data_IF_159560423782
#
_entry.id   IF_159560423782
#
_cell.length_a   1.000
_cell.length_b   1.000
_cell.length_c   1.000
_cell.angle_alpha   90.00
_cell.angle_beta   90.00
_cell.angle_gamma   90.00
#
_symmetry.space_group_name_H-M   'P 1'
#
loop_
_entity.id
_entity.type
_entity.pdbx_description
1 polymer ?
#
# COMPACT_ATOMS: atom_id res chain seq x y z
N UNK A 1 7.29 -62.44 -22.53
CA UNK A 1 6.78 -62.14 -23.82
C UNK A 1 5.93 -61.11 -23.93
N UNK A 2 6.43 -59.66 -23.92
CA UNK A 2 6.07 -59.17 -25.31
C UNK A 2 4.71 -58.46 -24.71
N UNK A 3 4.14 -56.81 -25.02
CA UNK A 3 4.70 -56.16 -26.07
C UNK A 3 4.70 -54.85 -25.59
N UNK A 4 5.80 -53.88 -25.20
CA UNK A 4 5.36 -52.58 -25.72
C UNK A 4 5.68 -52.39 -27.32
N UNK A 5 4.54 -50.96 -27.86
CA UNK A 5 5.45 -50.55 -28.67
C UNK A 5 3.63 -49.70 -28.94
N UNK A 6 3.45 -48.58 -28.76
CA UNK A 6 2.60 -47.41 -29.48
C UNK A 6 2.68 -46.06 -28.63
N UNK A 7 3.60 -45.20 -28.34
CA UNK A 7 4.00 -44.25 -28.10
C UNK A 7 5.08 -43.29 -28.29
N UNK A 8 5.94 -44.04 -29.14
CA UNK A 8 7.29 -43.15 -29.66
C UNK A 8 7.05 -42.99 -31.12
N UNK A 9 6.23 -42.91 -31.84
CA UNK A 9 5.76 -42.57 -33.18
C UNK A 9 5.23 -41.09 -33.42
N UNK A 10 4.64 -40.66 -32.26
CA UNK A 10 3.66 -39.01 -32.35
C UNK A 10 5.22 -38.21 -31.93
N UNK A 11 5.84 -38.36 -30.86
CA UNK A 11 7.13 -37.31 -30.66
C UNK A 11 8.35 -37.12 -31.41
N UNK A 12 8.34 -38.02 -32.43
CA UNK A 12 9.52 -37.62 -33.56
C UNK A 12 9.03 -36.72 -34.26
N UNK A 13 7.99 -37.34 -34.90
CA UNK A 13 6.92 -35.87 -36.04
C UNK A 13 7.19 -34.84 -35.80
N UNK A 14 6.53 -34.55 -34.12
CA UNK A 14 6.45 -33.26 -33.93
C UNK A 14 7.90 -32.48 -33.70
N UNK A 15 8.94 -33.11 -33.29
CA UNK A 15 10.73 -32.79 -32.95
C UNK A 15 10.73 -31.87 -34.64
N UNK A 16 11.06 -33.09 -35.53
CA UNK A 16 11.02 -32.66 -37.23
C UNK A 16 10.24 -31.89 -37.95
N UNK A 17 9.32 -31.36 -37.11
CA UNK A 17 8.39 -30.07 -38.17
C UNK A 17 8.62 -28.80 -37.16
N UNK A 18 9.06 -28.76 -36.21
CA UNK A 18 10.01 -27.60 -35.38
C UNK A 18 10.99 -27.44 -36.05
N UNK A 19 12.00 -28.49 -35.97
CA UNK A 19 13.56 -28.35 -36.78
C UNK A 19 13.55 -27.58 -37.82
N UNK A 20 12.68 -27.89 -38.68
CA UNK A 20 12.50 -27.00 -39.93
C UNK A 20 12.14 -25.68 -40.69
N UNK A 21 11.44 -25.29 -39.07
CA UNK A 21 10.31 -23.83 -38.98
C UNK A 21 11.17 -22.89 -38.28
N UNK A 22 12.03 -23.66 -37.02
CA UNK A 22 12.55 -22.32 -36.14
C UNK A 22 13.89 -22.28 -36.22
N UNK A 23 15.22 -21.46 -36.35
CA UNK A 23 16.30 -21.74 -36.87
C UNK A 23 16.66 -20.50 -35.70
N UNK A 24 16.98 -21.73 -34.22
CA UNK A 24 17.91 -21.24 -32.97
C UNK A 24 18.95 -21.52 -33.68
N UNK A 25 20.06 -20.31 -33.98
CA UNK A 25 21.55 -20.17 -33.75
C UNK A 25 22.25 -19.81 -32.36
N UNK A 26 22.85 -20.90 -31.70
CA UNK A 26 23.59 -20.63 -30.52
C UNK A 26 24.62 -19.90 -31.59
N UNK A 27 25.00 -19.20 -30.56
CA UNK A 27 26.36 -18.88 -30.92
C UNK A 27 27.41 -18.47 -29.30
N UNK A 28 28.18 -19.32 -28.45
CA UNK A 28 29.27 -18.34 -27.52
C UNK A 28 29.90 -17.68 -27.88
N UNK A 29 30.41 -16.77 -26.91
CA UNK A 29 32.27 -16.55 -26.49
C UNK A 29 32.56 -15.26 -27.66
N UNK A 30 32.60 -13.91 -27.16
CA UNK A 30 33.71 -13.43 -26.77
C UNK A 30 33.93 -12.21 -28.67
N UNK A 31 33.20 -11.15 -28.19
CA UNK A 31 33.87 -9.93 -28.48
C UNK A 31 32.98 -8.10 -28.82
N UNK A 32 33.17 -7.19 -28.20
CA UNK A 32 33.30 -5.85 -28.42
C UNK A 32 32.24 -5.28 -29.83
N UNK A 33 31.85 -4.07 -28.63
CA UNK A 33 31.39 -3.03 -29.39
C UNK A 33 31.25 -2.72 -30.71
N UNK A 34 30.35 -2.37 -31.63
CA UNK A 34 30.13 -0.79 -32.63
C UNK A 34 28.36 -1.08 -32.89
N UNK A 35 28.48 0.54 -32.43
CA UNK A 35 27.16 1.33 -32.95
C UNK A 35 26.70 1.03 -34.42
N UNK A 36 25.36 1.02 -34.78
CA UNK A 36 24.97 1.41 -35.91
C UNK A 36 23.33 2.07 -36.18
N UNK A 37 23.56 2.95 -36.25
CA UNK A 37 22.04 3.57 -36.78
C UNK A 37 21.24 3.20 -37.86
N UNK A 38 19.69 2.71 -37.93
CA UNK A 38 18.99 3.33 -38.61
C UNK A 38 17.61 2.64 -38.39
N UNK A 39 16.45 4.01 -38.98
CA UNK A 39 15.04 4.06 -38.89
C UNK A 39 14.66 2.60 -39.54
N UNK A 40 13.59 2.19 -39.12
CA UNK A 40 12.24 1.27 -39.72
C UNK A 40 11.24 2.01 -39.59
N UNK A 41 10.34 2.09 -40.27
CA UNK A 41 9.08 2.44 -40.17
C UNK A 41 8.05 1.52 -40.24
N UNK A 42 7.36 1.52 -39.38
CA UNK A 42 6.10 0.78 -39.29
C UNK A 42 4.67 0.73 -39.65
N UNK A 43 4.36 -0.04 -41.11
CA UNK A 43 3.26 -0.27 -41.64
C UNK A 43 2.15 -0.80 -41.03
N UNK A 44 0.97 -0.42 -40.58
CA UNK A 44 -0.01 -1.16 -40.09
C UNK A 44 -0.66 -2.03 -41.09
N UNK A 45 -1.27 -3.46 -40.76
CA UNK A 45 -1.98 -3.70 -41.44
C UNK A 45 -3.07 -4.74 -40.21
N UNK A 46 -4.39 -4.62 -41.16
CA UNK A 46 -5.57 -5.00 -40.26
C UNK A 46 -5.83 -6.03 -40.22
N UNK A 47 -6.72 -7.04 -39.45
CA UNK A 47 -6.87 -8.51 -39.48
C UNK A 47 -8.58 -8.69 -39.54
N UNK A 48 -9.25 -9.16 -40.53
CA UNK A 48 -10.48 -9.59 -40.20
C UNK A 48 -10.76 -11.16 -40.23
N UNK A 49 -11.63 -11.59 -39.48
CA UNK A 49 -12.47 -12.49 -39.81
C UNK A 49 -12.11 -13.61 -40.21
N UNK A 50 -12.02 -14.82 -39.78
CA UNK A 50 -12.85 -16.17 -39.81
C UNK A 50 -14.38 -16.74 -39.29
N UNK A 51 -15.09 -17.42 -39.88
CA UNK A 51 -16.04 -18.61 -39.54
C UNK A 51 -15.31 -19.94 -39.32
N UNK A 52 -16.14 -20.72 -39.03
CA UNK A 52 -17.31 -21.39 -38.79
C UNK A 52 -17.60 -22.93 -37.94
N UNK A 53 -18.65 -23.26 -37.20
CA UNK A 53 -19.51 -24.87 -37.67
C UNK A 53 -18.62 -25.17 -35.99
N UNK A 54 -19.97 -25.95 -35.48
CA UNK A 54 -21.18 -26.44 -35.32
C UNK A 54 -21.25 -26.86 -33.69
N UNK A 55 -23.10 -26.64 -33.74
CA UNK A 55 -23.64 -27.52 -34.60
C UNK A 55 -25.69 -27.29 -34.09
N UNK A 56 -26.33 -27.62 -35.06
CA UNK A 56 -27.67 -27.30 -35.65
C UNK A 56 -28.56 -27.30 -34.53
N UNK A 57 -29.76 -26.72 -34.65
CA UNK A 57 -31.45 -26.27 -34.25
C UNK A 57 -32.21 -27.13 -34.77
N UNK A 58 -33.51 -27.51 -34.27
CA UNK A 58 -35.10 -28.29 -34.72
C UNK A 58 -35.48 -27.16 -33.97
N UNK A 59 -36.27 -26.45 -35.37
CA UNK A 59 -38.32 -25.53 -35.29
C UNK A 59 -38.95 -26.43 -34.58
N UNK A 60 -40.29 -25.71 -34.04
CA UNK A 60 -41.01 -24.40 -33.81
C UNK A 60 -42.07 -24.56 -33.63
N UNK A 61 -42.69 -23.96 -33.04
CA UNK A 61 -44.20 -22.95 -33.50
C UNK A 61 -44.87 -22.11 -32.46
N UNK A 62 -45.38 -21.33 -32.56
CA UNK A 62 -46.88 -20.81 -32.45
C UNK A 62 -48.00 -20.90 -32.00
N UNK A 63 -48.48 -21.05 -30.99
CA UNK A 63 -49.99 -20.50 -31.15
C UNK A 63 -51.15 -21.71 -31.32
N UNK A 64 -51.68 -21.92 -30.75
CA UNK A 64 -53.41 -21.52 -30.54
C UNK A 64 -54.06 -23.30 -30.11
N UNK A 65 -54.98 -22.74 -29.14
CA UNK A 65 -56.43 -23.20 -28.09
C UNK A 65 -56.33 -23.96 -27.51
N UNK A 66 -56.88 -23.24 -25.82
CA UNK A 66 -57.58 -23.77 -25.35
C UNK A 66 -58.67 -25.09 -25.05
N UNK A 67 -59.18 -24.79 -23.68
CA UNK A 67 -59.80 -25.82 -22.73
C UNK A 67 -58.72 -26.73 -22.24
N UNK A 68 -59.18 -27.43 -20.89
CA UNK A 68 -59.80 -27.26 -19.76
C UNK A 68 -59.52 -26.65 -18.39
N UNK A 69 -59.57 -26.28 -17.10
CA UNK A 69 -61.10 -25.89 -16.63
C UNK A 69 -60.78 -25.87 -15.45
N UNK A 70 -61.55 -25.00 -14.87
CA UNK A 70 -62.10 -24.30 -13.24
C UNK A 70 -60.52 -24.50 -12.23
N UNK A 71 -60.41 -23.31 -10.89
CA UNK A 71 -61.64 -22.67 -10.23
C UNK A 71 -61.33 -22.04 -9.87
N UNK A 72 -62.72 -20.87 -8.91
CA UNK A 72 -62.95 -19.75 -9.14
C UNK A 72 -61.93 -18.76 -8.00
N UNK A 73 -61.77 -17.42 -7.70
CA UNK A 73 -62.06 -16.14 -7.07
C UNK A 73 -62.30 -16.47 -6.09
N UNK A 74 -62.55 -14.96 -5.50
CA UNK A 74 -63.27 -13.72 -5.14
C UNK A 74 -62.71 -12.57 -4.17
N UNK A 75 -63.21 -11.48 -4.91
CA UNK A 75 -63.30 -10.02 -4.72
C UNK A 75 -62.84 -8.59 -3.38
N UNK A 76 -63.04 -7.62 -3.02
CA UNK A 76 -63.28 -6.74 -4.12
C UNK A 76 -63.06 -5.55 -3.05
N UNK A 77 -62.91 -4.17 -3.77
CA UNK A 77 -63.18 -2.55 -3.51
C UNK A 77 -63.60 -2.20 -1.43
N UNK A 78 -63.35 -0.80 -1.29
CA UNK A 78 -63.07 0.24 -1.76
C UNK A 78 -63.58 1.26 -0.86
N UNK A 79 -62.93 2.63 -0.82
CA UNK A 79 -63.47 3.86 -0.18
C UNK A 79 -62.72 4.46 1.15
N UNK A 80 -62.94 5.64 1.73
CA UNK A 80 -63.56 6.59 1.03
C UNK A 80 -62.89 8.14 1.73
N UNK A 81 -62.82 9.49 1.22
CA UNK A 81 -62.85 10.88 0.87
C UNK A 81 -61.78 11.17 2.07
N UNK A 82 -61.28 12.82 2.21
CA UNK A 82 -61.96 13.92 1.72
C UNK A 82 -60.85 15.16 1.72
N UNK A 83 -61.33 16.07 0.96
CA UNK A 83 -60.67 17.06 0.46
C UNK A 83 -60.46 18.49 0.97
N UNK A 84 -59.99 19.85 0.82
CA UNK A 84 -60.00 21.03 0.63
C UNK A 84 -58.90 21.93 -0.08
N UNK A 85 -58.74 22.62 -1.25
CA UNK A 85 -59.11 23.97 -2.00
C UNK A 85 -58.12 24.83 -1.12
N UNK A 86 -57.42 25.77 -2.26
CA UNK A 86 -57.39 27.29 -2.19
C UNK A 86 -56.93 27.57 -4.06
N UNK A 87 -57.76 28.11 -5.14
CA UNK A 87 -58.28 29.71 -5.03
C UNK A 87 -56.89 30.44 -5.62
N UNK A 88 -57.06 30.82 -6.83
CA UNK A 88 -56.40 31.74 -8.13
C UNK A 88 -56.53 32.97 -7.91
N UNK A 89 -56.05 34.04 -7.42
CA UNK A 89 -56.63 35.51 -7.83
C UNK A 89 -55.20 35.91 -8.29
N UNK A 90 -54.99 37.02 -9.27
CA UNK A 90 -53.54 37.24 -9.95
C UNK A 90 -53.68 39.04 -9.58
N UNK A 91 -52.59 39.39 -9.15
CA UNK A 91 -52.06 40.63 -8.98
C UNK A 91 -50.66 41.07 -9.31
N UNK A 92 -50.05 41.29 -10.42
CA UNK A 92 -49.10 41.97 -10.47
C UNK A 92 -48.44 43.64 -8.97
N UNK A 93 -47.55 43.42 -8.86
CA UNK A 93 -46.84 44.35 -9.24
C UNK A 93 -45.33 44.14 -9.09
N UNK A 94 -44.33 45.07 -9.68
CA UNK A 94 -42.59 45.01 -9.97
C UNK A 94 -42.17 45.56 -8.69
N UNK A 95 -40.90 44.65 -8.46
CA UNK A 95 -39.76 44.68 -7.83
C UNK A 95 -38.73 44.35 -8.29
N UNK A 96 -37.54 45.35 -8.03
CA UNK A 96 -36.22 45.41 -9.30
C UNK A 96 -35.30 43.89 -8.62
N UNK A 97 -34.54 43.52 -9.43
CA UNK A 97 -33.52 42.91 -9.39
C UNK A 97 -32.24 43.02 -8.11
N UNK A 98 -32.35 42.16 -7.39
CA UNK A 98 -31.33 42.04 -6.67
C UNK A 98 -30.33 40.64 -6.35
N UNK A 99 -29.27 40.60 -7.65
CA UNK A 99 -28.72 39.04 -7.74
C UNK A 99 -27.86 37.96 -6.28
N UNK A 100 -28.79 37.27 -6.19
CA UNK A 100 -27.84 36.16 -4.96
C UNK A 100 -27.94 34.35 -5.90
N UNK A 101 -26.92 34.45 -6.44
CA UNK A 101 -27.01 33.05 -6.77
C UNK A 101 -26.91 32.10 -5.98
N UNK A 102 -27.48 31.28 -5.78
CA UNK A 102 -27.22 29.65 -4.85
C UNK A 102 -25.75 29.39 -5.44
N UNK A 103 -24.90 28.93 -4.61
CA UNK A 103 -23.84 28.62 -4.43
C UNK A 103 -24.29 27.01 -4.69
N UNK A 104 -24.62 26.28 -5.64
CA UNK A 104 -24.15 24.64 -5.84
C UNK A 104 -23.64 23.93 -6.57
N UNK A 105 -22.23 23.66 -5.90
CA UNK A 105 -21.20 23.26 -6.19
C UNK A 105 -21.78 21.72 -6.31
N UNK A 106 -22.28 21.74 -7.55
CA UNK A 106 -21.80 20.03 -8.66
C UNK A 106 -20.41 20.02 -9.45
N UNK A 107 -19.68 19.08 -8.29
CA UNK A 107 -18.60 18.34 -8.70
C UNK A 107 -19.11 17.76 -9.86
N UNK A 108 -18.75 18.08 -11.37
CA UNK A 108 -18.88 17.40 -12.62
C UNK A 108 -17.68 16.16 -12.10
N UNK A 109 -17.68 14.60 -12.89
CA UNK A 109 -17.11 13.70 -13.13
C UNK A 109 -16.01 13.93 -13.82
N UNK A 110 -15.62 15.28 -14.06
CA UNK A 110 -14.36 14.86 -14.70
C UNK A 110 -13.55 15.47 -13.87
N UNK A 111 -13.07 16.04 -12.81
CA UNK A 111 -11.99 16.61 -11.55
C UNK A 111 -11.23 15.38 -11.16
N UNK A 112 -11.93 13.89 -11.44
CA UNK A 112 -11.37 12.60 -10.78
C UNK A 112 -10.61 12.22 -11.40
N UNK A 113 -10.06 12.54 -13.09
CA UNK A 113 -9.32 11.77 -13.71
C UNK A 113 -8.33 12.62 -13.98
N UNK A 114 -7.79 13.96 -13.79
CA UNK A 114 -6.36 14.71 -13.50
C UNK A 114 -5.36 14.01 -12.33
N UNK A 115 -4.86 12.41 -12.42
CA UNK A 115 -4.03 12.35 -11.64
C UNK A 115 -2.60 12.77 -12.10
N UNK A 116 -1.92 12.87 -10.80
CA UNK A 116 -0.26 13.70 -11.29
C UNK A 116 -0.15 14.65 -12.26
N UNK A 117 -0.22 16.08 -12.07
CA UNK A 117 0.55 17.17 -12.52
C UNK A 117 1.51 16.70 -10.90
N UNK A 118 2.78 16.20 -11.99
CA UNK A 118 3.91 15.63 -10.59
C UNK A 118 4.35 16.54 -9.44
N UNK A 119 3.94 16.07 -8.84
CA UNK A 119 4.26 16.73 -6.95
C UNK A 119 5.44 17.28 -7.44
N UNK A 120 5.66 18.48 -7.38
CA UNK A 120 6.93 19.25 -7.51
C UNK A 120 7.78 19.37 -6.28
N UNK A 121 7.46 18.95 -5.48
CA UNK A 121 8.32 18.68 -3.99
C UNK A 121 9.22 17.23 -4.01
N UNK A 122 8.61 16.30 -4.74
CA UNK A 122 9.84 14.84 -5.07
C UNK A 122 9.13 14.33 -3.62
N UNK A 123 7.94 14.36 -2.86
CA UNK A 123 8.08 13.47 -1.74
C UNK A 123 8.96 11.94 -2.01
N UNK A 124 9.48 11.52 -0.61
CA UNK A 124 9.34 9.96 -0.72
C UNK A 124 9.11 9.76 0.39
N UNK A 125 8.59 8.84 0.52
CA UNK A 125 8.29 7.84 1.94
C UNK A 125 9.87 7.11 2.78
N UNK A 126 10.47 7.79 3.56
CA UNK A 126 11.26 7.14 4.34
C UNK A 126 12.02 6.48 5.51
N UNK A 127 10.36 6.75 6.61
CA UNK A 127 10.74 5.59 7.68
C UNK A 127 9.12 5.84 8.55
N UNK A 128 9.13 4.97 9.23
CA UNK A 128 8.31 4.23 10.12
C UNK A 128 8.67 4.33 11.68
N UNK A 129 8.33 5.45 12.34
CA UNK A 129 9.12 5.40 13.44
C UNK A 129 8.24 4.93 14.46
N UNK A 130 8.95 4.19 15.90
CA UNK A 130 8.73 3.40 17.22
C UNK A 130 9.49 3.82 18.17
N UNK A 131 8.94 3.93 19.45
CA UNK A 131 9.08 4.31 20.13
C UNK A 131 9.85 3.08 21.10
N UNK A 132 10.55 2.81 21.56
CA UNK A 132 11.37 1.38 22.32
C UNK A 132 11.59 1.83 24.00
N UNK A 133 11.50 0.99 24.62
CA UNK A 133 11.82 0.97 25.92
C UNK A 133 13.07 0.83 26.77
N UNK A 134 13.77 0.13 25.77
CA UNK A 134 15.01 -0.81 26.32
C UNK A 134 15.91 -1.16 24.86
N UNK A 135 16.73 -0.61 24.43
CA UNK A 135 17.76 -0.62 23.10
C UNK A 135 18.63 -1.90 23.20
N UNK A 136 19.19 -2.47 24.18
CA UNK A 136 19.58 -3.66 24.79
C UNK A 136 18.97 -4.74 24.34
N UNK A 137 17.72 -4.75 24.06
CA UNK A 137 16.64 -5.82 24.04
C UNK A 137 16.28 -5.70 22.47
N UNK A 138 15.85 -4.35 22.12
CA UNK A 138 15.32 -4.10 20.94
C UNK A 138 16.52 -4.13 19.49
N UNK A 139 17.78 -3.92 20.07
CA UNK A 139 18.72 -3.80 18.94
C UNK A 139 18.84 -4.78 18.82
N UNK A 140 19.17 -6.10 19.32
CA UNK A 140 19.57 -6.96 19.19
C UNK A 140 18.53 -8.30 18.50
N UNK A 141 17.19 -7.72 18.91
CA UNK A 141 16.12 -8.23 17.80
C UNK A 141 15.66 -7.85 16.38
N UNK A 142 16.09 -6.56 16.47
CA UNK A 142 15.76 -6.15 15.01
C UNK A 142 16.87 -6.70 14.51
N UNK A 143 18.41 -5.96 14.58
CA UNK A 143 19.47 -6.48 14.23
C UNK A 143 19.71 -7.96 13.74
N UNK A 144 19.80 -8.73 14.84
CA UNK A 144 20.36 -10.05 15.07
C UNK A 144 19.03 -11.26 14.76
N UNK A 145 17.95 -10.67 15.00
CA UNK A 145 16.98 -11.66 15.39
C UNK A 145 16.08 -11.65 13.63
N UNK A 146 15.76 -10.38 13.80
CA UNK A 146 15.13 -10.41 12.32
C UNK A 146 15.98 -9.29 10.93
N UNK A 147 16.89 -9.55 11.41
CA UNK A 147 18.31 -9.42 10.05
C UNK A 147 17.87 -7.78 9.60
N UNK A 148 18.13 -6.78 10.09
CA UNK A 148 17.76 -5.10 10.03
C UNK A 148 19.35 -5.10 10.11
N UNK A 149 19.73 -3.56 9.24
CA UNK A 149 21.01 -3.24 9.29
C UNK A 149 21.06 -1.86 9.84
N UNK A 150 21.22 -1.86 11.16
CA UNK A 150 21.32 0.13 11.23
C UNK A 150 22.27 1.30 10.66
N UNK A 151 21.76 1.52 9.99
CA UNK A 151 22.19 2.78 8.83
C UNK A 151 22.79 3.54 9.48
N UNK A 152 22.26 4.26 10.46
CA UNK A 152 22.49 5.44 11.32
C UNK A 152 22.23 5.16 12.55
N UNK A 153 22.61 6.22 13.40
CA UNK A 153 21.84 6.63 14.61
C UNK A 153 22.50 7.83 15.16
N UNK A 154 21.67 9.06 15.82
CA UNK A 154 21.52 9.80 16.35
C UNK A 154 21.76 9.50 17.90
N UNK A 155 22.56 10.42 18.94
CA UNK A 155 22.46 10.49 19.99
C UNK A 155 22.21 12.05 20.62
N UNK A 156 21.78 12.31 21.14
CA UNK A 156 21.04 13.85 22.27
C UNK A 156 20.97 13.63 23.70
N UNK A 157 20.93 14.77 24.18
CA UNK A 157 20.59 14.50 25.77
C UNK A 157 19.87 13.85 26.29
N UNK A 158 18.83 13.51 25.72
CA UNK A 158 17.59 12.98 26.51
C UNK A 158 16.66 11.95 26.01
N UNK A 159 17.14 11.71 24.13
CA UNK A 159 16.54 10.69 23.31
C UNK A 159 17.89 10.50 22.78
N UNK A 160 17.76 8.98 22.10
CA UNK A 160 18.29 8.38 20.73
C UNK A 160 17.62 7.93 19.62
N UNK A 161 17.89 8.08 18.60
CA UNK A 161 17.13 7.19 17.56
C UNK A 161 18.29 6.40 16.82
N UNK A 162 17.75 5.37 15.88
CA UNK A 162 18.32 4.24 15.49
C UNK A 162 17.79 4.07 13.94
N UNK A 163 18.38 4.22 12.96
CA UNK A 163 17.35 4.13 11.49
C UNK A 163 18.37 2.47 11.09
N UNK A 164 17.12 2.01 10.83
CA UNK A 164 17.36 0.70 10.62
C UNK A 164 16.58 0.18 9.47
N UNK A 165 17.09 -0.42 8.21
CA UNK A 165 16.77 -0.98 7.04
C UNK A 165 17.46 -2.50 7.22
N UNK A 166 16.75 -3.09 5.73
CA UNK A 166 17.25 -4.08 5.06
C UNK A 166 17.74 -3.77 3.79
N UNK A 167 18.81 -3.61 3.55
CA UNK A 167 19.76 -3.23 2.45
C UNK A 167 19.94 -4.63 1.30
N UNK A 168 19.70 -4.55 0.32
CA UNK A 168 20.10 -5.26 -0.52
C UNK A 168 21.16 -5.94 -0.35
N UNK A 169 22.02 -7.37 -1.45
CA UNK A 169 22.94 -7.29 -1.36
C UNK A 169 24.20 -7.08 -1.82
N UNK A 170 23.52 -6.55 -2.92
CA UNK A 170 24.25 -5.41 -3.85
C UNK A 170 24.67 -4.08 -2.74
N UNK A 171 23.80 -3.46 -2.26
CA UNK A 171 23.97 -2.25 -1.68
C UNK A 171 24.36 -2.32 -0.06
N UNK A 172 24.89 -3.39 0.69
CA UNK A 172 25.13 -3.65 1.75
C UNK A 172 26.45 -3.75 2.06
N UNK A 173 27.56 -3.91 0.67
CA UNK A 173 28.94 -3.72 1.04
C UNK A 173 29.55 -2.34 0.53
N UNK A 174 28.44 -1.11 0.23
CA UNK A 174 28.82 -0.20 -0.32
C UNK A 174 28.29 1.08 1.12
N UNK A 175 28.00 0.18 2.20
CA UNK A 175 27.48 1.24 3.14
C UNK A 175 28.49 1.62 4.07
N UNK A 176 28.45 3.07 4.67
CA UNK A 176 29.51 3.57 5.36
C UNK A 176 29.19 3.29 6.77
N UNK A 177 29.99 3.43 7.66
CA UNK A 177 29.70 3.11 8.84
C UNK A 177 28.84 3.44 9.91
N UNK A 178 28.07 2.99 10.54
CA UNK A 178 26.83 4.03 11.27
C UNK A 178 27.71 4.79 11.91
N UNK A 179 26.21 5.84 12.49
CA UNK A 179 26.99 7.10 13.15
C UNK A 179 27.99 7.82 12.24
N UNK A 180 28.61 7.67 11.27
CA UNK A 180 29.22 8.44 10.14
C UNK A 180 28.43 9.49 9.59
N UNK A 181 29.22 10.59 9.33
CA UNK A 181 28.94 11.96 8.64
C UNK A 181 27.87 10.99 7.02
N UNK A 182 28.76 10.13 6.43
CA UNK A 182 28.31 9.42 5.16
C UNK A 182 27.24 8.64 5.14
N UNK A 183 27.49 7.84 6.01
CA UNK A 183 25.98 7.36 6.70
C UNK A 183 24.76 8.42 6.90
N UNK A 184 24.75 9.04 7.38
CA UNK A 184 24.02 10.18 7.67
C UNK A 184 23.69 10.84 6.11
N UNK A 185 24.08 10.88 5.35
CA UNK A 185 24.16 11.65 4.26
C UNK A 185 23.40 10.47 3.04
N UNK A 186 23.57 9.29 3.36
CA UNK A 186 22.89 7.91 3.11
C UNK A 186 21.19 8.58 2.94
N UNK A 187 20.81 8.56 4.81
CA UNK A 187 19.75 8.62 5.08
C UNK A 187 19.17 9.23 4.82
N UNK A 188 19.55 10.73 4.42
CA UNK A 188 18.67 11.78 4.12
C UNK A 188 18.75 11.85 2.79
N UNK A 189 19.10 11.07 1.82
CA UNK A 189 18.73 11.13 0.53
C UNK A 189 18.61 9.49 -0.43
N UNK A 190 18.20 8.64 0.65
CA UNK A 190 18.16 7.41 0.18
C UNK A 190 16.26 7.25 -0.51
N UNK A 191 16.63 6.50 -1.11
CA UNK A 191 15.27 5.38 -2.00
C UNK A 191 14.93 4.24 -1.19
N UNK A 192 13.70 4.62 -0.34
CA UNK A 192 13.82 3.56 0.52
C UNK A 192 13.24 3.95 1.67
N UNK A 193 13.08 2.54 2.74
CA UNK A 193 12.06 2.88 4.24
C UNK A 193 12.95 2.21 5.33
N UNK A 194 13.39 3.24 6.43
CA UNK A 194 13.78 2.58 7.51
C UNK A 194 12.75 2.37 8.57
N UNK A 195 12.63 1.35 9.59
CA UNK A 195 12.24 1.32 10.71
C UNK A 195 13.49 2.40 12.04
N UNK A 196 12.51 3.74 12.16
CA UNK A 196 13.27 4.49 13.21
C UNK A 196 12.89 3.94 14.23
N UNK A 197 13.75 3.69 15.41
CA UNK A 197 13.60 3.61 16.61
C UNK A 197 14.03 4.66 17.48
N UNK A 198 13.06 5.01 18.19
CA UNK A 198 13.63 5.96 19.59
C UNK A 198 13.27 5.28 20.69
N UNK A 199 14.27 5.97 21.06
CA UNK A 199 14.69 5.43 22.70
C UNK A 199 14.92 7.06 23.59
N UNK A 200 14.23 7.11 24.76
CA UNK A 200 13.85 8.32 25.66
C UNK A 200 14.84 7.52 26.50
N UNK A 201 15.58 8.41 26.95
CA UNK A 201 16.75 7.49 28.11
C UNK A 201 16.32 7.32 29.42
N UNK A 202 16.63 6.41 29.86
CA UNK A 202 15.97 6.00 31.31
C UNK A 202 15.25 5.36 31.28
N UNK A 203 13.85 5.05 30.29
CA UNK A 203 12.51 4.12 29.60
C UNK A 203 13.01 3.00 30.27
N UNK A 204 14.01 2.55 30.23
CA UNK A 204 14.52 1.02 30.30
C UNK A 204 14.61 0.84 31.88
N UNK A 205 14.88 1.47 32.66
CA UNK A 205 14.61 1.36 33.99
C UNK A 205 13.84 1.64 34.96
N UNK A 206 12.33 1.76 33.84
CA UNK A 206 11.46 2.56 34.50
C UNK A 206 10.05 1.48 34.61
N UNK A 207 10.02 0.69 35.90
CA UNK A 207 9.55 -0.93 35.75
C UNK A 207 7.95 -1.12 34.77
N UNK A 208 6.94 0.35 35.61
CA UNK A 208 5.76 -0.02 35.19
C UNK A 208 5.39 0.98 33.43
N UNK A 209 6.50 1.46 33.19
CA UNK A 209 6.87 1.96 31.49
C UNK A 209 6.26 1.30 30.65
N UNK A 210 5.52 1.54 29.72
CA UNK A 210 5.08 -0.04 28.68
C UNK A 210 4.52 1.34 27.60
N UNK A 211 5.30 0.73 26.28
CA UNK A 211 4.75 1.83 24.91
C UNK A 211 3.64 1.11 24.48
N UNK A 212 2.72 1.74 23.99
CA UNK A 212 0.78 1.02 23.77
C UNK A 212 1.61 0.56 22.16
N UNK A 213 1.11 -0.88 21.74
CA UNK A 213 1.73 -0.87 20.62
C UNK A 213 0.32 -0.89 19.43
N UNK A 214 -0.56 -0.26 20.07
CA UNK A 214 -1.55 0.51 18.86
C UNK A 214 -3.02 -0.42 18.28
N UNK A 215 -2.71 -1.85 19.28
CA UNK A 215 -4.02 -2.90 19.12
C UNK A 215 -4.75 -3.06 20.10
N UNK A 216 -4.43 -2.39 21.20
CA UNK A 216 -5.61 -2.04 21.95
C UNK A 216 -5.92 -0.83 22.05
N UNK A 217 -7.14 -0.57 23.13
CA UNK A 217 -7.76 0.26 23.14
C UNK A 217 -7.16 1.87 23.89
N UNK A 218 -6.50 2.71 23.77
CA UNK A 218 -7.52 3.35 22.11
C UNK A 218 -6.77 2.84 20.93
N UNK A 219 -7.41 2.49 20.16
CA UNK A 219 -6.61 1.84 18.98
C UNK A 219 -5.92 2.88 17.62
N UNK A 220 -4.68 2.32 17.12
CA UNK A 220 -4.25 3.56 15.78
C UNK A 220 -3.83 1.98 15.32
N UNK A 221 -2.45 2.35 15.22
CA UNK A 221 -1.61 1.98 14.84
C UNK A 221 -1.12 0.22 14.82
N UNK A 222 -1.26 -0.04 14.02
CA UNK A 222 -1.39 -1.34 13.42
C UNK A 222 -0.26 -2.75 13.87
N UNK A 223 0.77 -2.49 12.71
CA UNK A 223 1.94 -3.38 12.59
C UNK A 223 2.82 -2.60 11.38
N UNK A 224 3.99 -3.30 11.70
CA UNK A 224 4.88 -3.65 10.70
C UNK A 224 4.67 -4.80 9.79
N UNK A 225 4.98 -5.21 8.75
CA UNK A 225 5.00 -6.25 8.25
C UNK A 225 6.56 -6.71 7.76
N UNK A 226 7.22 -7.75 7.61
CA UNK A 226 8.23 -8.98 7.47
C UNK A 226 7.70 -9.71 5.91
N UNK A 227 8.14 -9.24 5.16
CA UNK A 227 7.93 -10.18 4.02
C UNK A 227 9.16 -11.99 4.08
N UNK A 228 8.94 -13.06 3.94
CA UNK A 228 9.83 -13.77 3.78
C UNK A 228 9.45 -14.76 2.91
N UNK A 229 10.12 -16.07 2.40
CA UNK A 229 9.44 -17.25 1.22
C UNK A 229 8.88 -17.94 1.78
N UNK A 230 9.16 -18.74 3.22
CA UNK A 230 8.68 -19.52 3.92
C UNK A 230 8.11 -19.00 5.36
N UNK A 231 6.66 -18.45 5.32
CA UNK A 231 6.27 -18.13 6.75
C UNK A 231 6.20 -19.31 7.95
N UNK A 232 6.20 -20.68 7.28
CA UNK A 232 5.94 -21.69 8.58
C UNK A 232 7.47 -21.64 9.15
N UNK A 233 8.70 -21.75 8.15
CA UNK A 233 9.99 -22.13 8.51
C UNK A 233 10.38 -20.77 9.33
N UNK A 234 10.20 -19.70 9.13
CA UNK A 234 10.56 -18.39 9.49
C UNK A 234 9.68 -18.46 11.23
N UNK A 235 8.46 -18.56 11.20
CA UNK A 235 8.00 -18.90 12.51
C UNK A 235 8.67 -19.87 13.40
N UNK A 236 8.67 -20.62 12.91
CA UNK A 236 9.86 -22.37 13.70
C UNK A 236 11.45 -21.60 14.03
N UNK A 237 11.89 -21.03 13.44
CA UNK A 237 13.23 -20.62 13.94
C UNK A 237 12.88 -19.24 15.01
N UNK A 238 11.74 -18.18 14.37
CA UNK A 238 12.34 -17.40 15.56
C UNK A 238 11.45 -18.16 17.06
N UNK A 239 10.57 -18.93 16.90
CA UNK A 239 10.18 -19.23 18.07
C UNK A 239 11.59 -19.88 18.48
N UNK A 240 12.09 -20.56 17.84
CA UNK A 240 13.46 -21.79 18.82
C UNK A 240 14.23 -20.02 19.30
N UNK A 241 14.20 -19.31 18.73
CA UNK A 241 15.08 -17.76 19.80
C UNK A 241 14.42 -17.34 20.41
N UNK A 242 13.30 -17.81 20.79
CA UNK A 242 12.25 -17.17 22.06
C UNK A 242 11.28 -15.84 21.68
N UNK A 243 11.39 -15.87 20.30
CA UNK A 243 10.20 -14.95 20.11
C UNK A 243 8.42 -15.35 20.23
N UNK A 244 8.05 -14.43 20.66
CA UNK A 244 6.62 -14.78 21.49
C UNK A 244 5.85 -13.95 20.11
N UNK A 245 4.43 -14.86 19.92
CA UNK A 245 3.65 -14.79 18.97
C UNK A 245 1.99 -14.08 19.90
N UNK A 246 2.01 -13.08 18.90
CA UNK A 246 0.25 -12.73 19.40
C UNK A 246 -0.39 -13.75 18.14
N UNK A 247 -0.13 -14.30 17.18
CA UNK A 247 -1.01 -15.67 16.18
C UNK A 247 0.14 -16.45 15.73
N UNK A 248 0.27 -17.64 15.13
CA UNK A 248 0.90 -18.71 14.75
C UNK A 248 0.52 -18.16 13.69
N UNK A 249 1.51 -19.24 12.61
CA UNK A 249 0.62 -18.83 11.02
C UNK A 249 -0.52 -20.44 10.82
N UNK A 250 -0.85 -20.99 11.62
CA UNK A 250 -1.29 -22.44 11.98
C UNK A 250 -2.70 -22.08 12.91
N UNK A 251 -2.74 -20.66 13.26
CA UNK A 251 -3.89 -20.43 14.33
C UNK A 251 -4.59 -19.75 13.55
N UNK A 252 -5.97 -18.91 14.54
CA UNK A 252 -7.58 -18.15 13.90
C UNK A 252 -7.52 -18.94 12.76
N UNK A 253 -8.42 -17.95 12.05
CA UNK A 253 -9.40 -18.41 10.71
C UNK A 253 -8.18 -18.51 9.22
N UNK A 254 -7.69 -17.05 9.41
CA UNK A 254 -6.74 -17.05 8.24
C UNK A 254 -5.38 -18.10 8.71
N UNK A 255 -4.86 -18.56 7.91
CA UNK A 255 -3.65 -19.37 7.78
C UNK A 255 -2.56 -18.60 6.73
N UNK A 256 -1.45 -19.52 7.00
CA UNK A 256 -0.10 -18.68 6.01
C UNK A 256 0.18 -17.68 6.39
N UNK A 257 -0.08 -16.72 7.45
CA UNK A 257 0.55 -15.73 7.93
C UNK A 257 0.67 -15.56 9.44
N UNK A 258 1.76 -15.04 10.40
CA UNK A 258 1.80 -14.33 11.79
C UNK A 258 1.83 -13.52 12.09
N UNK A 259 1.69 -13.30 13.66
CA UNK A 259 2.20 -12.22 14.12
C UNK A 259 2.81 -12.28 15.32
N UNK A 260 4.23 -11.69 15.23
CA UNK A 260 4.99 -11.68 16.15
C UNK A 260 5.12 -10.65 17.24
N UNK A 261 5.73 -10.49 18.45
CA UNK A 261 5.69 -9.87 19.06
C UNK A 261 7.44 -9.13 19.33
N UNK A 262 7.81 -7.65 18.94
CA UNK A 262 8.87 -7.27 19.35
C UNK A 262 8.82 -7.25 20.97
N UNK A 263 10.24 -6.91 21.80
CA UNK A 263 10.22 -6.65 22.66
C UNK A 263 9.37 -5.61 23.44
N UNK A 264 8.67 -4.82 23.04
CA UNK A 264 8.20 -3.51 23.09
C UNK A 264 6.25 -4.17 23.26
N UNK A 265 6.23 -5.22 22.52
CA UNK A 265 5.03 -5.88 22.06
C UNK A 265 4.15 -4.99 20.66
N UNK A 266 4.72 -4.57 20.23
CA UNK A 266 4.49 -4.07 18.62
C UNK A 266 4.42 -5.25 17.54
N UNK A 267 3.27 -5.38 17.24
CA UNK A 267 2.54 -6.02 16.10
C UNK A 267 3.88 -6.72 14.75
N UNK A 268 4.51 -7.72 14.49
CA UNK A 268 5.36 -7.65 13.30
C UNK A 268 4.96 -8.71 12.52
N UNK A 269 3.65 -8.42 11.53
CA UNK A 269 3.23 -9.33 10.92
C UNK A 269 4.44 -10.67 9.90
N UNK A 270 4.06 -11.52 9.76
CA UNK A 270 5.32 -11.91 8.85
C UNK A 270 4.11 -12.93 8.17
N UNK A 271 4.43 -12.82 6.66
CA UNK A 271 3.84 -12.63 5.17
C UNK A 271 4.50 -13.51 4.39
N UNK A 272 4.06 -14.03 3.26
CA UNK A 272 4.67 -14.69 2.13
C UNK A 272 4.97 -14.02 0.83
N UNK A 273 6.37 -13.72 -0.08
CA UNK A 273 6.46 -12.92 -0.85
C UNK A 273 6.01 -13.83 -2.03
N UNK A 274 5.83 -13.46 -2.69
CA UNK A 274 5.42 -14.54 -3.88
C UNK A 274 7.33 -15.35 -4.70
N UNK A 275 7.24 -16.64 -4.89
CA UNK A 275 7.93 -17.23 -5.50
C UNK A 275 9.02 -16.29 -6.84
N UNK A 276 8.46 -15.00 -7.39
CA UNK A 276 8.89 -14.41 -8.31
C UNK A 276 9.89 -13.61 -8.25
N UNK A 277 9.26 -13.03 -6.59
CA UNK A 277 10.51 -11.77 -6.06
C UNK A 277 11.76 -12.56 -5.85
N UNK A 278 12.27 -14.09 -6.06
CA UNK A 278 13.36 -14.72 -5.88
C UNK A 278 14.60 -14.14 -6.65
N UNK A 279 14.13 -13.32 -7.86
CA UNK A 279 15.61 -12.52 -8.60
C UNK A 279 16.11 -11.62 -7.99
N UNK A 280 15.91 -11.34 -6.64
CA UNK A 280 16.37 -10.39 -5.73
C UNK A 280 17.32 -11.23 -4.56
N UNK A 281 17.35 -12.49 -4.66
CA UNK A 281 17.79 -13.44 -4.11
C UNK A 281 19.30 -13.36 -4.18
N UNK A 282 20.07 -13.01 -3.37
CA UNK A 282 21.25 -13.88 -2.85
C UNK A 282 21.09 -14.84 -1.78
N UNK A 283 21.58 -16.32 -1.48
CA UNK A 283 21.22 -17.47 -0.91
C UNK A 283 21.93 -16.06 0.82
N UNK A 284 22.46 -15.33 0.57
CA UNK A 284 22.69 -14.97 1.72
C UNK A 284 22.44 -13.97 2.24
N UNK A 285 20.99 -13.39 1.62
CA UNK A 285 20.31 -12.17 1.88
C UNK A 285 19.28 -12.54 3.28
N UNK A 286 18.94 -11.27 3.70
CA UNK A 286 18.22 -11.65 5.19
C UNK A 286 16.69 -12.20 4.60
N UNK A 287 16.50 -13.10 5.81
CA UNK A 287 15.44 -14.31 5.85
C UNK A 287 13.84 -13.35 5.49
N UNK A 288 14.25 -11.99 5.15
CA UNK A 288 12.91 -10.89 5.97
C UNK A 288 13.16 -10.01 4.67
N UNK A 289 12.26 -9.12 4.59
CA UNK A 289 12.17 -7.57 4.05
C UNK A 289 11.04 -6.88 4.65
N UNK A 290 11.34 -5.39 4.97
CA UNK A 290 10.57 -4.79 5.17
C UNK A 290 9.43 -4.57 4.32
N UNK A 291 7.75 -4.78 4.68
CA UNK A 291 7.06 -4.93 3.68
C UNK A 291 5.66 -3.66 4.06
N UNK A 292 5.26 -3.48 5.24
CA UNK A 292 4.01 -2.88 5.27
C UNK A 292 4.64 -2.30 6.70
N UNK A 293 3.93 -0.97 6.78
CA UNK A 293 3.45 -0.01 7.96
C UNK A 293 1.95 -0.33 7.99
N UNK A 294 1.28 -0.82 8.86
CA UNK A 294 -0.15 -0.03 9.10
C UNK A 294 -0.86 0.35 9.95
N UNK A 295 -1.97 1.47 9.33
CA UNK A 295 -2.16 2.37 10.09
C UNK A 295 -3.95 2.38 10.07
N UNK A 296 -4.71 2.00 11.09
CA UNK A 296 -5.87 2.51 10.91
C UNK A 296 -6.56 3.97 10.76
N UNK A 297 -7.58 3.98 9.63
CA UNK A 297 -8.16 5.29 9.36
C UNK A 297 -9.39 5.07 9.43
N UNK A 298 -10.28 6.80 9.81
CA UNK A 298 -11.70 6.82 10.05
C UNK A 298 -11.97 6.86 8.50
N UNK A 299 -12.17 8.05 7.61
CA UNK A 299 -12.30 7.72 6.59
C UNK A 299 -11.31 7.50 5.43
N UNK A 300 -11.36 6.59 4.11
CA UNK A 300 -9.84 6.07 3.38
C UNK A 300 -10.01 7.28 2.19
N UNK A 301 -11.13 8.39 2.14
CA UNK A 301 -11.18 8.90 1.07
C UNK A 301 -10.13 10.42 1.11
N UNK A 302 -10.60 10.13 2.82
CA UNK A 302 -9.53 11.53 3.11
C UNK A 302 -8.42 11.16 2.99
N UNK A 303 -7.78 10.15 3.85
CA UNK A 303 -6.55 9.61 3.92
C UNK A 303 -5.85 9.18 2.35
N UNK A 304 -6.79 9.00 1.44
CA UNK A 304 -6.25 8.95 0.54
C UNK A 304 -5.66 9.62 -0.41
N UNK A 305 -6.62 11.13 -0.02
CA UNK A 305 -6.20 12.57 -0.77
C UNK A 305 -5.12 12.57 0.05
N UNK A 306 -5.00 12.49 0.99
CA UNK A 306 -3.21 13.26 1.66
C UNK A 306 -2.02 12.39 1.31
N UNK A 307 -2.35 11.02 1.57
CA UNK A 307 -1.10 10.23 0.92
C UNK A 307 -1.11 9.96 -0.62
N UNK A 308 -1.97 9.81 -1.50
CA UNK A 308 -2.25 9.89 -3.05
C UNK A 308 -1.45 10.68 -3.31
N UNK A 309 -2.65 12.27 -3.04
CA UNK A 309 -3.06 13.10 -3.85
C UNK A 309 -2.03 14.50 -3.47
N UNK A 310 -1.63 14.64 -2.33
CA UNK A 310 -0.64 15.55 -1.80
C UNK A 310 0.65 15.20 -1.50
N UNK A 311 0.77 13.47 -1.18
CA UNK A 311 2.27 12.87 -1.03
C UNK A 311 2.77 12.01 -1.96
N UNK A 312 1.90 12.24 -3.22
CA UNK A 312 2.05 11.63 -4.70
C UNK A 312 2.80 10.12 -4.52
N UNK A 313 1.66 9.26 -3.45
CA UNK A 313 2.10 7.74 -3.74
C UNK A 313 1.23 7.23 -4.21
N UNK A 314 1.50 6.05 -4.90
CA UNK A 314 0.62 5.45 -5.73
C UNK A 314 -0.46 4.11 -4.91
N UNK A 315 -1.66 3.98 -4.71
CA UNK A 315 -2.60 3.16 -4.55
C UNK A 315 -2.45 2.07 -5.60
N UNK A 316 -2.05 1.12 -5.05
CA UNK A 316 -1.39 -0.30 -5.90
C UNK A 316 -2.64 -1.03 -5.62
N UNK A 317 -3.45 -1.43 -4.49
CA UNK A 317 -4.90 -2.40 -4.25
C UNK A 317 -5.48 -1.95 -3.13
N UNK A 318 -6.87 -2.33 -3.46
CA UNK A 318 -7.67 -2.44 -2.75
C UNK A 318 -8.49 -3.35 -2.28
N UNK A 319 -8.85 -4.02 -0.64
CA UNK A 319 -9.24 -5.20 -0.58
C UNK A 319 -10.20 -5.18 0.40
N UNK A 320 -11.69 -5.46 -0.09
CA UNK A 320 -12.37 -5.17 0.67
C UNK A 320 -13.06 -6.79 1.51
N UNK A 321 -13.32 -6.67 2.68
CA UNK A 321 -14.08 -7.68 3.59
C UNK A 321 -15.29 -7.31 4.11
N UNK A 322 -15.92 -7.76 4.97
CA UNK A 322 -17.64 -7.83 4.99
C UNK A 322 -17.76 -6.85 6.28
N UNK A 323 -16.54 -6.08 6.58
CA UNK A 323 -16.84 -5.26 7.96
C UNK A 323 -15.20 -4.26 7.85
N UNK A 324 -14.36 -4.29 7.39
CA UNK A 324 -13.47 -3.68 7.38
C UNK A 324 -12.89 -3.44 5.58
N UNK A 325 -12.10 -2.92 5.32
CA UNK A 325 -11.21 -2.79 3.88
C UNK A 325 -9.55 -1.91 4.18
N UNK A 326 -8.72 -2.49 3.32
CA UNK A 326 -7.65 -2.21 3.25
C UNK A 326 -7.22 -1.81 2.01
N UNK A 327 -5.72 -0.95 2.30
CA UNK A 327 -5.55 0.11 0.79
C UNK A 327 -4.29 0.17 1.16
N UNK A 328 -3.71 -0.34 0.28
CA UNK A 328 -2.10 -0.38 0.06
C UNK A 328 -1.63 0.91 -1.17
N UNK A 329 -0.58 1.51 -0.50
CA UNK A 329 0.04 2.97 -1.46
C UNK A 329 1.79 2.40 -1.13
N UNK A 330 2.49 2.50 -2.11
CA UNK A 330 3.36 2.38 -2.39
C UNK A 330 4.16 3.59 -3.06
N UNK A 331 5.56 4.20 -2.53
CA UNK A 331 6.04 4.88 -3.15
C UNK A 331 6.38 5.00 -4.51
N UNK A 332 5.91 6.08 -5.62
CA UNK A 332 6.22 5.02 -6.84
C UNK A 332 7.52 5.64 -6.90
N UNK A 333 8.79 6.05 -5.87
CA UNK A 333 10.09 6.14 -6.88
C UNK A 333 10.93 4.47 -5.97
N UNK A 334 9.82 3.67 -5.38
CA UNK A 334 10.53 2.30 -4.73
C UNK A 334 9.88 1.18 -5.66
N UNK A 335 8.93 1.54 -6.46
CA UNK A 335 8.39 0.78 -8.00
C UNK A 335 9.59 0.69 -9.04
N UNK A 336 9.93 -0.78 -9.34
CA UNK A 336 10.54 -0.79 -10.61
C UNK A 336 9.60 -0.31 -11.73
N UNK A 337 10.58 0.74 -12.71
CA UNK A 337 9.73 1.28 -14.12
C UNK A 337 9.16 0.51 -14.89
N UNK A 338 9.04 -0.36 -15.18
CA UNK A 338 8.17 -1.70 -15.90
C UNK A 338 6.88 -1.69 -15.12
N UNK A 339 6.95 -2.15 -13.87
CA UNK A 339 5.92 -2.17 -12.85
C UNK A 339 5.04 -1.03 -12.83
N UNK A 340 5.80 0.50 -12.51
CA UNK A 340 5.04 1.34 -12.38
C UNK A 340 4.06 1.92 -13.60
N UNK A 341 5.17 1.62 -15.11
CA UNK A 341 4.56 1.90 -16.09
C UNK A 341 3.09 0.73 -16.40
N UNK A 342 3.35 -0.42 -15.92
CA UNK A 342 2.37 -0.84 -16.09
C UNK A 342 0.78 -1.16 -15.19
N UNK A 343 1.04 -0.25 -14.34
CA UNK A 343 -0.58 0.09 -13.16
C UNK A 343 -1.74 0.30 -13.60
N UNK A 344 -2.41 0.54 -13.33
CA UNK A 344 -3.85 1.44 -14.15
C UNK A 344 -4.17 2.59 -13.40
N UNK A 345 -4.20 3.25 -13.94
CA UNK A 345 -4.03 4.89 -13.32
C UNK A 345 -5.56 4.97 -12.94
N UNK A 346 -6.55 4.20 -12.44
CA UNK A 346 -7.33 4.03 -11.10
C UNK A 346 -7.04 2.42 -10.73
N UNK A 347 -7.06 2.30 -9.64
CA UNK A 347 -7.51 1.16 -9.31
C UNK A 347 -8.65 0.62 -8.58
N UNK A 348 -9.20 -0.57 -9.61
CA UNK A 348 -10.88 -1.03 -9.18
C UNK A 348 -10.41 -1.95 -7.89
N UNK A 349 -11.56 -1.66 -7.25
CA UNK A 349 -11.65 -2.78 -5.96
C UNK A 349 -11.63 -4.35 -6.03
N UNK A 350 -12.33 -4.24 -7.21
CA UNK A 350 -12.45 -5.82 -7.59
C UNK A 350 -11.40 -6.42 -8.43
N UNK A 351 -10.33 -5.57 -8.63
CA UNK A 351 -8.89 -6.18 -9.39
C UNK A 351 -7.81 -6.49 -8.10
N UNK A 352 -8.22 -7.74 -7.78
CA UNK A 352 -6.56 -8.28 -7.47
C UNK A 352 -5.58 -8.31 -7.80
N UNK A 353 -5.10 -7.56 -9.38
CA UNK A 353 -4.49 -7.81 -9.79
C UNK A 353 -2.81 -6.86 -8.90
N UNK A 354 -3.54 -5.73 -8.25
CA UNK A 354 -2.78 -5.30 -7.50
C UNK A 354 -2.26 -5.84 -5.95
N UNK A 355 -2.86 -7.02 -5.47
CA UNK A 355 -2.07 -7.78 -4.71
C UNK A 355 -0.78 -8.89 -4.93
N UNK A 356 -0.95 -9.49 -6.40
CA UNK A 356 0.28 -9.65 -6.57
C UNK A 356 1.01 -8.97 -6.83
N UNK A 357 1.00 -7.82 -7.44
CA UNK A 357 1.83 -6.71 -7.30
C UNK A 357 3.12 -6.35 -6.32
N UNK A 358 1.84 -6.23 -5.47
CA UNK A 358 2.37 -5.84 -3.37
C UNK A 358 3.55 -7.21 -3.39
N UNK A 359 3.01 -8.24 -3.27
CA UNK A 359 4.04 -9.42 -2.89
C UNK A 359 4.99 -9.75 -3.86
N UNK A 360 5.62 -8.58 -4.96
CA UNK A 360 6.59 -9.33 -5.43
C UNK A 360 7.36 -7.68 -5.74
N UNK A 361 6.89 -6.73 -4.95
CA UNK A 361 7.39 -5.43 -4.56
C UNK A 361 9.12 -5.49 -3.29
N UNK A 362 10.20 -5.21 -3.78
CA UNK A 362 11.32 -4.98 -2.68
C UNK A 362 11.41 -4.12 -1.70
N UNK A 363 10.40 -3.32 -2.03
CA UNK A 363 10.01 -2.16 -0.91
C UNK A 363 8.84 -2.25 0.07
N UNK A 364 8.78 -1.48 0.97
CA UNK A 364 7.57 -1.69 1.99
C UNK A 364 5.85 -0.83 1.05
N UNK A 365 4.72 -1.07 1.31
CA UNK A 365 3.48 -0.09 1.42
C UNK A 365 3.03 0.21 2.33
N UNK A 366 2.74 1.55 2.51
CA UNK A 366 1.57 1.86 3.60
C UNK A 366 0.08 1.31 3.47
N UNK A 367 0.04 0.52 3.96
CA UNK A 367 -1.68 -0.48 4.30
C UNK A 367 -2.07 0.71 5.37
N UNK A 368 -3.50 1.00 4.84
CA UNK A 368 -4.89 1.84 5.23
C UNK A 368 -5.80 1.16 5.51
N UNK A 369 -6.36 0.69 6.76
CA UNK A 369 -7.15 -0.17 7.33
C UNK A 369 -8.26 0.93 7.78
N UNK A 370 -9.27 0.15 6.71
CA UNK A 370 -10.85 0.98 7.09
C UNK A 370 -11.60 0.04 7.90
N UNK A 371 -12.21 0.49 9.16
CA UNK A 371 -13.04 -0.58 9.72
C UNK A 371 -14.87 0.47 9.14
N UNK A 372 -15.59 -0.63 8.73
CA UNK A 372 -16.27 0.45 8.03
C UNK A 372 -17.78 1.06 8.94
N UNK A 373 -18.07 2.03 8.25
CA UNK A 373 -19.19 2.88 9.45
C UNK A 373 -18.16 3.49 10.19
N UNK A 374 -17.06 4.01 10.83
CA UNK A 374 -16.22 4.90 11.45
C UNK A 374 -15.74 5.70 10.43
N UNK A 375 -16.16 6.55 9.39
CA UNK A 375 -16.10 7.80 8.53
C UNK A 375 -17.88 8.58 9.03
N UNK A 376 -18.51 7.65 9.27
CA UNK A 376 -20.21 8.31 9.61
C UNK A 376 -19.97 8.75 11.38
N UNK A 377 -19.16 8.26 11.74
CA UNK A 377 -19.23 8.47 13.60
C UNK A 377 -18.70 9.93 13.41
N UNK A 378 -19.70 10.27 14.33
CA UNK A 378 -19.41 11.71 14.76
C UNK A 378 -18.16 11.41 16.35
N UNK A 379 -17.27 12.26 16.28
CA UNK A 379 -16.25 12.62 17.08
C UNK A 379 -15.42 11.25 17.53
N UNK A 380 -15.45 9.95 16.43
CA UNK A 380 -14.57 8.85 16.83
C UNK A 380 -13.13 9.19 16.17
N UNK A 381 -12.34 8.74 16.19
CA UNK A 381 -10.73 8.67 15.87
C UNK A 381 -10.07 8.20 16.08
N UNK A 382 -9.08 7.36 15.90
CA UNK A 382 -8.36 6.61 15.92
C UNK A 382 -6.77 7.32 16.98
N UNK A 383 -6.41 6.66 18.00
CA UNK A 383 -5.32 6.78 18.36
C UNK A 383 -3.90 7.32 17.75
N UNK A 384 -3.60 8.39 17.66
CA UNK A 384 -1.92 8.92 17.29
C UNK A 384 -0.88 8.16 17.50
N UNK A 385 -0.80 7.73 18.41
CA UNK A 385 0.15 7.05 19.09
C UNK A 385 1.04 8.07 19.76
N UNK A 386 0.57 9.45 19.89
CA UNK A 386 1.96 10.76 20.46
C UNK A 386 1.12 11.18 21.89
N UNK A 387 0.29 10.81 21.81
CA UNK A 387 -0.77 11.38 23.02
C UNK A 387 -0.59 10.17 23.92
N UNK A 388 -0.52 9.92 25.81
CA UNK A 388 -0.69 8.74 26.20
C UNK A 388 -1.98 8.07 26.45
N UNK A 389 -1.86 6.56 25.85
CA UNK A 389 -0.55 6.33 25.94
C UNK A 389 0.32 6.32 24.84
N UNK A 390 1.44 6.48 24.94
CA UNK A 390 2.34 6.33 23.45
C UNK A 390 3.27 5.32 23.21
N UNK A 391 3.18 5.45 21.80
CA UNK A 391 4.04 4.18 21.23
C UNK A 391 4.38 4.27 19.83
N UNK A 392 3.38 4.46 18.93
CA UNK A 392 3.93 4.50 16.64
C UNK A 392 3.96 6.01 17.39
N UNK A 393 5.29 6.77 16.53
CA UNK A 393 5.87 8.07 16.30
C UNK A 393 5.38 8.97 14.87
N UNK A 394 5.53 8.49 13.90
CA UNK A 394 4.86 8.88 12.79
C UNK A 394 5.12 8.50 11.59
N UNK A 395 4.88 8.66 10.66
CA UNK A 395 5.36 8.05 8.88
C UNK A 395 6.28 9.46 8.54
N UNK A 396 7.31 9.15 7.93
CA UNK A 396 8.19 10.22 7.41
C UNK A 396 8.81 10.33 6.02
N UNK A 397 8.70 11.47 5.34
CA UNK A 397 9.03 11.82 3.80
C UNK A 397 10.15 12.63 3.53
N UNK A 398 10.90 12.56 2.87
CA UNK A 398 11.78 13.59 2.28
C UNK A 398 10.60 14.18 0.88
N UNK A 399 11.37 15.19 1.21
CA UNK A 399 11.05 16.29 0.12
C UNK A 399 12.47 17.07 -0.14
N UNK A 400 12.47 17.73 -1.68
CA UNK A 400 13.34 18.89 -2.21
C UNK A 400 13.68 19.77 -2.05
N UNK A 401 12.26 20.69 -1.72
CA UNK A 401 12.13 21.66 -1.10
C UNK A 401 10.68 21.55 -0.08
N UNK A 402 11.67 21.65 1.37
CA UNK A 402 10.45 21.47 2.54
C UNK A 402 9.56 22.69 2.95
N UNK A 403 10.19 23.86 2.41
CA UNK A 403 9.23 25.28 3.02
C UNK A 403 8.13 25.82 1.76
N UNK A 404 8.24 24.97 1.04
CA UNK A 404 7.54 25.07 -0.28
C UNK A 404 6.37 23.86 -0.32
N UNK A 405 6.70 22.67 0.43
CA UNK A 405 5.82 21.68 0.14
C UNK A 405 5.24 22.17 1.70
N UNK A 406 5.57 22.81 2.84
CA UNK A 406 4.63 22.68 4.33
C UNK A 406 3.73 24.02 3.44
N UNK A 407 4.28 24.98 2.40
CA UNK A 407 2.95 26.37 2.34
C UNK A 407 2.66 25.60 1.35
N UNK A 408 2.39 25.05 0.54
CA UNK A 408 1.04 23.63 -0.19
C UNK A 408 0.41 22.82 0.68
N UNK A 409 0.78 22.09 1.47
CA UNK A 409 0.26 20.80 2.27
C UNK A 409 -0.98 22.53 3.44
N UNK A 410 -0.83 23.01 4.09
CA UNK A 410 -0.95 24.33 4.67
C UNK A 410 -2.38 25.02 3.34
N UNK A 411 -2.01 25.44 2.63
CA UNK A 411 -2.34 25.95 1.31
C UNK A 411 -3.70 25.07 1.15
N UNK A 412 -3.64 23.34 1.10
CA UNK A 412 -4.65 22.51 0.89
C UNK A 412 -5.55 21.97 2.26
N UNK A 413 -4.73 23.09 3.59
CA UNK A 413 -5.77 22.73 4.98
C UNK A 413 -5.25 21.73 5.87
N UNK A 414 -4.19 20.93 5.29
CA UNK A 414 -3.40 20.18 6.10
C UNK A 414 -2.82 20.84 7.39
N UNK A 415 -3.24 20.08 8.62
CA UNK A 415 -2.61 20.55 10.04
C UNK A 415 -1.20 20.49 10.20
N UNK A 416 -0.33 20.96 11.17
CA UNK A 416 0.49 20.88 11.49
C UNK A 416 0.80 21.13 13.29
N UNK A 417 1.80 19.61 13.19
CA UNK A 417 1.94 19.74 15.10
C UNK A 417 3.37 20.51 15.16
N UNK A 418 4.04 20.94 13.96
CA UNK A 418 5.18 21.67 14.29
C UNK A 418 5.66 22.11 13.08
N UNK A 419 5.79 23.52 12.60
CA UNK A 419 6.54 24.25 10.81
C UNK A 419 7.87 23.85 11.11
N UNK A 420 8.50 24.00 10.49
CA UNK A 420 9.93 23.92 9.86
C UNK A 420 10.66 25.22 10.48
N UNK A 421 9.51 26.59 11.15
CA UNK A 421 10.40 27.88 11.48
C UNK A 421 10.01 27.39 13.06
N UNK A 422 9.53 26.71 13.41
CA UNK A 422 9.23 25.73 14.91
C UNK A 422 9.99 25.19 15.06
N UNK A 423 10.34 25.33 16.66
CA UNK A 423 11.41 24.40 17.41
C UNK A 423 13.00 24.54 17.43
N UNK A 424 13.75 23.88 17.91
CA UNK A 424 15.55 24.30 17.99
C UNK A 424 15.71 23.36 16.90
N UNK A 425 15.21 22.04 16.11
CA UNK A 425 15.77 21.43 15.19
C UNK A 425 14.67 22.04 13.74
N UNK A 426 16.35 22.85 12.47
CA UNK A 426 15.57 23.09 11.69
C UNK A 426 15.58 21.82 10.66
N UNK A 427 14.95 22.50 9.64
CA UNK A 427 15.25 21.73 8.26
C UNK A 427 14.01 19.65 8.45
N UNK A 428 12.84 20.53 8.90
CA UNK A 428 11.70 19.21 9.01
C UNK A 428 11.13 19.87 9.97
N UNK A 429 9.43 19.41 9.83
CA UNK A 429 8.08 19.56 9.87
C UNK A 429 7.54 18.71 10.41
N UNK A 430 6.50 18.69 11.00
CA UNK A 430 5.65 17.67 11.33
C UNK A 430 4.20 17.71 10.99
N UNK A 431 3.62 17.56 10.03
CA UNK A 431 2.33 17.36 8.82
C UNK A 431 1.28 16.33 10.27
N UNK A 432 -0.10 16.90 10.01
CA UNK A 432 -1.08 15.83 10.30
C UNK A 432 -1.82 15.53 9.98
N UNK A 433 -1.95 13.80 9.11
CA UNK A 433 -2.77 13.65 8.25
C UNK A 433 -3.98 13.32 8.71
N UNK A 434 -5.42 13.11 8.23
CA UNK A 434 -6.86 13.16 8.64
C UNK A 434 -7.25 12.50 9.55
N UNK A 435 -6.05 12.02 10.29
CA UNK A 435 -6.61 10.99 11.49
C UNK A 435 -5.43 11.49 12.89
N UNK A 436 -4.96 12.29 12.29
CA UNK A 436 -3.99 13.02 13.48
C UNK A 436 -2.65 12.21 13.53
N UNK A 437 -2.58 11.39 13.14
CA UNK A 437 -1.02 10.89 13.19
C UNK A 437 0.27 11.56 12.42
N UNK A 438 0.76 11.95 13.19
CA UNK A 438 2.18 12.78 12.75
C UNK A 438 3.11 12.24 11.25
N UNK A 439 3.07 13.30 10.92
CA UNK A 439 3.72 12.92 9.49
C UNK A 439 5.22 14.11 9.52
N UNK A 440 6.07 13.58 9.26
CA UNK A 440 7.18 14.38 9.51
C UNK A 440 7.54 14.01 8.02
N UNK A 441 8.16 15.66 7.75
CA UNK A 441 8.65 16.19 6.46
C UNK A 441 10.06 16.48 6.54
N UNK A 442 11.10 16.06 6.31
CA UNK A 442 12.14 16.45 6.31
C UNK A 442 13.12 16.70 4.56
N UNK A 443 13.62 18.18 4.72
CA UNK A 443 14.47 18.29 3.80
C UNK A 443 15.70 17.50 3.08
N UNK A 444 15.69 16.87 1.75
CA UNK A 444 16.28 15.81 1.69
C UNK A 444 17.82 16.47 1.66
N UNK A 445 18.97 15.81 2.02
CA UNK A 445 20.77 16.28 2.42
C UNK A 445 20.78 17.22 3.98
N UNK A 446 19.38 17.28 4.54
CA UNK A 446 19.18 17.43 6.00
C UNK A 446 21.13 16.92 6.50
N UNK A 447 20.95 17.30 7.69
CA UNK A 447 22.17 17.48 8.67
C UNK A 447 22.29 17.98 9.78
N UNK A 448 22.37 17.08 10.52
CA UNK A 448 21.85 17.44 12.39
C UNK A 448 23.22 17.63 13.34
#
# INVERSE_FOLDING_TARGET
>A
MTTLATSKHIHATLCNWMQKHYHTRECGNHMTLRTCHRRAECYYMPQGSRIAASAATTLAILYSFLLLGSIRQTLTAAFFIRSERALVLNVRPTFRRLSCSPCAMTTTSAEAAEGNKGNPFNFSWQQTMLRIKDPAKSLPFYEQVLGFHRLHEYKFDSFSLFFLYMPSPEEKPGLPPSGSKESEKVLWSMKGTVLELTWNHGTESQPDLKYHHGNEEPRGFGHIALACDDVYAACEELERRGVAFQKKPDEGRMKGLAFAKDPDGYWIEIVSRDASAAAFRDPETPRFSLAQTMLRVKDPRQSLRFYRDLLGMRLLAIKHFSDFSLYFLAQPASLPSSLLASLPASVDPSDESGWAVMKQLPGPVLELTHNHGTENEEGFSYHNGNTDPRGFGHVGFLCDDLEGACAMLEGEGVAFQKKPSEGSMRGLAFAKDPDGYWVELVGRGLAI
#
